data_IF_273020880957
#
_entry.id   IF_273020880957
#
_cell.length_a   1.000
_cell.length_b   1.000
_cell.length_c   1.000
_cell.angle_alpha   90.00
_cell.angle_beta   90.00
_cell.angle_gamma   90.00
#
_symmetry.space_group_name_H-M   'P 1'
#
loop_
_entity.id
_entity.type
_entity.pdbx_description
1 polymer ?
#
# COMPACT_ATOMS: atom_id res chain seq x y z
N UNK A 1 -18.31 -28.54 -3.33
CA UNK A 1 -18.79 -27.45 -2.72
C UNK A 1 -18.90 -26.80 -2.81
N UNK A 2 -19.52 -25.39 -2.88
CA UNK A 2 -19.06 -23.54 -3.05
C UNK A 2 -18.38 -23.43 -2.03
N UNK A 3 -17.37 -22.94 -2.00
CA UNK A 3 -16.90 -22.06 -0.86
C UNK A 3 -17.60 -20.90 0.31
N UNK A 4 -18.04 -21.61 1.52
CA UNK A 4 -18.63 -20.19 2.01
C UNK A 4 -18.12 -19.25 2.07
N UNK A 5 -18.92 -18.08 1.56
CA UNK A 5 -17.73 -16.59 2.17
C UNK A 5 -17.49 -16.15 3.70
N UNK A 6 -16.68 -15.84 3.63
CA UNK A 6 -16.13 -14.99 4.85
C UNK A 6 -16.80 -13.64 5.31
N UNK A 7 -17.88 -13.26 6.03
CA UNK A 7 -18.93 -12.20 6.26
C UNK A 7 -17.89 -11.80 7.44
N UNK A 8 -18.01 -9.88 6.74
CA UNK A 8 -17.29 -9.10 7.49
C UNK A 8 -18.73 -7.92 8.18
N UNK A 9 -18.80 -8.08 9.26
CA UNK A 9 -19.95 -7.52 10.09
C UNK A 9 -20.11 -5.91 9.93
N UNK A 10 -18.92 -5.46 9.66
CA UNK A 10 -18.64 -3.95 9.44
C UNK A 10 -18.24 -3.53 8.37
N UNK A 11 -18.38 -2.06 7.64
CA UNK A 11 -18.17 -1.87 6.32
C UNK A 11 -16.74 -1.43 6.12
N UNK A 12 -16.25 -1.07 5.21
CA UNK A 12 -15.28 -0.77 4.92
C UNK A 12 -15.15 0.31 3.70
N UNK A 13 -14.39 1.58 3.38
CA UNK A 13 -14.67 2.29 2.50
C UNK A 13 -13.71 1.99 1.54
N UNK A 14 -13.89 1.55 0.02
CA UNK A 14 -13.19 1.55 -0.62
C UNK A 14 -12.78 2.75 -1.38
N UNK A 15 -11.46 3.53 -1.85
CA UNK A 15 -11.36 4.51 -2.67
C UNK A 15 -10.92 4.04 -4.11
N UNK A 16 -11.52 3.78 -4.96
CA UNK A 16 -10.79 3.71 -6.54
C UNK A 16 -10.38 4.97 -6.97
N UNK A 17 -9.46 4.68 -7.84
CA UNK A 17 -8.69 5.38 -8.61
C UNK A 17 -8.09 5.55 -10.11
N UNK A 18 -6.88 5.54 -10.35
CA UNK A 18 -6.65 6.12 -11.63
C UNK A 18 -5.81 5.21 -12.29
N UNK A 19 -6.03 5.12 -13.97
CA UNK A 19 -4.80 4.55 -14.84
C UNK A 19 -4.74 3.34 -14.68
N UNK A 20 -3.26 2.52 -14.59
CA UNK A 20 -3.40 1.21 -14.72
C UNK A 20 -3.47 0.78 -13.14
N UNK A 21 -3.42 1.38 -12.09
CA UNK A 21 -3.65 0.79 -10.82
C UNK A 21 -5.57 0.56 -11.10
N UNK A 22 -5.72 1.24 -11.48
CA UNK A 22 -7.71 1.11 -11.22
C UNK A 22 -8.21 -0.33 -12.02
N UNK A 23 -7.10 -0.67 -13.04
CA UNK A 23 -7.11 -1.99 -13.82
C UNK A 23 -7.49 -3.28 -12.76
N UNK A 24 -5.52 -2.92 -12.50
CA UNK A 24 -5.49 -4.22 -11.36
C UNK A 24 -6.40 -4.25 -10.36
N UNK A 25 -6.97 -2.91 -9.68
CA UNK A 25 -8.01 -2.71 -8.51
C UNK A 25 -9.06 -3.39 -8.42
N UNK A 26 -9.53 -3.85 -10.25
CA UNK A 26 -10.87 -4.30 -10.23
C UNK A 26 -10.32 -6.01 -10.67
N UNK A 27 -8.85 -6.02 -11.39
CA UNK A 27 -8.92 -7.70 -10.95
C UNK A 27 -8.67 -7.95 -9.70
N UNK A 28 -7.96 -7.39 -8.88
CA UNK A 28 -7.77 -7.70 -7.13
C UNK A 28 -9.29 -8.11 -7.48
N UNK A 29 -10.40 -7.15 -6.80
CA UNK A 29 -11.45 -7.45 -6.56
C UNK A 29 -12.10 -8.58 -6.85
N UNK A 30 -12.22 -8.45 -8.06
CA UNK A 30 -12.77 -9.82 -9.23
C UNK A 30 -12.48 -11.09 -8.67
N UNK A 31 -11.12 -11.27 -8.84
CA UNK A 31 -10.30 -12.52 -8.44
C UNK A 31 -10.02 -12.85 -7.33
N UNK A 32 -9.69 -12.10 -6.09
CA UNK A 32 -8.85 -12.27 -4.87
C UNK A 32 -9.54 -11.76 -3.66
N UNK A 33 -10.50 -11.34 -3.95
CA UNK A 33 -11.19 -10.39 -2.36
C UNK A 33 -12.66 -11.11 -2.56
N UNK A 34 -13.41 -10.73 -3.86
CA UNK A 34 -14.94 -10.88 -3.50
C UNK A 34 -15.07 -12.43 -3.77
N UNK A 35 -14.84 -13.32 -4.65
CA UNK A 35 -14.93 -14.79 -4.37
C UNK A 35 -14.91 -15.32 -3.14
N UNK A 36 -14.16 -15.11 -1.53
CA UNK A 36 -13.94 -15.61 -0.89
C UNK A 36 -14.44 -14.91 0.27
N UNK A 37 -15.20 -13.37 0.27
CA UNK A 37 -15.39 -12.60 1.64
C UNK A 37 -16.60 -11.63 0.64
N UNK A 38 -17.80 -11.65 2.28
CA UNK A 38 -19.13 -10.93 1.79
C UNK A 38 -18.60 -9.93 2.52
N UNK A 39 -19.13 -8.47 1.78
CA UNK A 39 -18.03 -7.39 2.48
C UNK A 39 -19.04 -6.47 2.35
N UNK A 40 -19.67 -5.21 3.32
CA UNK A 40 -20.55 -3.74 2.82
C UNK A 40 -19.12 -2.98 1.93
N UNK A 41 -19.48 -2.62 1.08
CA UNK A 41 -18.32 -1.61 0.83
C UNK A 41 -18.75 -0.47 0.25
N UNK A 42 -18.45 0.88 1.32
CA UNK A 42 -18.57 2.54 1.08
C UNK A 42 -17.74 2.76 -0.36
N UNK A 43 -17.97 2.89 -1.42
CA UNK A 43 -17.58 2.79 -2.52
C UNK A 43 -17.47 4.67 -2.91
N UNK A 44 -16.16 4.95 -2.86
CA UNK A 44 -15.79 7.09 -3.74
C UNK A 44 -15.03 6.15 -4.43
N UNK A 45 -15.19 7.01 -5.35
CA UNK A 45 -14.84 7.16 -6.60
C UNK A 45 -13.76 8.67 -6.76
N UNK A 46 -12.43 8.23 -6.40
CA UNK A 46 -11.29 9.13 -6.10
C UNK A 46 -10.19 9.47 -7.75
N UNK A 47 -11.25 8.87 -8.92
CA UNK A 47 -10.97 8.95 -10.43
C UNK A 47 -10.79 10.37 -10.82
N UNK A 48 -9.46 10.94 -11.31
CA UNK A 48 -9.39 12.45 -11.85
C UNK A 48 -10.56 13.05 -12.38
N UNK A 49 -11.38 12.31 -13.47
CA UNK A 49 -12.37 12.52 -14.07
C UNK A 49 -13.98 12.83 -13.07
N UNK A 50 -14.11 12.16 -12.02
CA UNK A 50 -15.15 11.72 -10.89
C UNK A 50 -14.72 13.16 -9.36
N UNK A 51 -12.89 13.47 -9.21
CA UNK A 51 -13.01 14.40 -8.65
C UNK A 51 -13.38 15.55 -8.75
N UNK A 52 -13.21 16.14 -10.54
CA UNK A 52 -13.24 17.03 -10.97
C UNK A 52 -14.79 17.31 -11.49
N UNK A 53 -15.46 16.44 -12.18
CA UNK A 53 -17.00 16.45 -11.83
C UNK A 53 -17.33 16.85 -10.52
N UNK A 54 -17.06 16.20 -9.32
CA UNK A 54 -17.74 16.81 -8.24
C UNK A 54 -17.21 17.64 -7.69
N UNK A 55 -16.12 18.46 -7.97
CA UNK A 55 -15.30 19.76 -7.38
C UNK A 55 -14.15 19.20 -6.28
N UNK A 56 -13.39 18.03 -6.47
CA UNK A 56 -13.03 17.17 -5.28
C UNK A 56 -13.67 16.87 -3.96
N UNK A 57 -15.43 17.26 -4.20
CA UNK A 57 -15.91 16.86 -2.79
C UNK A 57 -15.99 15.39 -2.90
N UNK A 58 -15.62 14.58 -3.42
CA UNK A 58 -15.70 13.00 -3.26
C UNK A 58 -14.56 12.79 -2.46
N UNK A 59 -13.16 13.49 -2.45
CA UNK A 59 -12.03 13.33 -1.58
C UNK A 59 -12.38 13.51 -0.28
N UNK A 60 -13.31 14.38 -0.16
CA UNK A 60 -13.35 15.09 1.61
C UNK A 60 -14.97 13.72 2.21
N UNK A 61 -15.57 13.89 1.20
CA UNK A 61 -16.49 12.76 1.73
C UNK A 61 -16.19 11.38 2.06
N UNK A 62 -14.96 11.06 1.15
CA UNK A 62 -14.25 9.44 1.38
C UNK A 62 -13.68 9.77 2.97
N UNK A 63 -12.94 10.70 3.28
CA UNK A 63 -11.95 11.23 3.80
C UNK A 63 -13.12 10.93 5.67
N UNK A 64 -14.46 11.64 5.05
CA UNK A 64 -15.56 11.67 6.59
C UNK A 64 -15.91 10.19 6.82
N UNK A 65 -16.26 9.37 5.74
CA UNK A 65 -16.00 7.88 5.77
C UNK A 65 -15.45 6.93 6.38
N UNK A 66 -14.07 7.77 6.19
CA UNK A 66 -13.19 6.65 6.88
C UNK A 66 -12.97 6.60 8.37
N UNK A 67 -13.41 8.00 8.92
CA UNK A 67 -13.40 8.19 9.93
C UNK A 67 -15.00 7.71 10.83
N UNK A 68 -15.52 7.81 9.93
CA UNK A 68 -16.94 6.97 10.11
C UNK A 68 -16.52 4.95 10.65
N UNK A 69 -15.87 4.73 9.71
CA UNK A 69 -16.33 3.28 9.17
C UNK A 69 -14.94 2.87 9.82
N UNK A 70 -13.34 3.60 10.37
CA UNK A 70 -12.30 3.30 11.06
C UNK A 70 -11.32 2.55 9.57
N UNK A 71 -11.42 2.16 8.29
CA UNK A 71 -11.20 1.34 7.56
C UNK A 71 -11.00 1.87 6.71
N UNK A 72 -10.29 2.52 5.77
CA UNK A 72 -10.21 2.82 4.33
C UNK A 72 -9.20 2.09 3.17
N UNK A 73 -9.67 1.44 1.78
CA UNK A 73 -8.69 1.18 1.06
C UNK A 73 -8.61 1.67 0.12
N UNK A 74 -7.48 1.93 -0.08
CA UNK A 74 -7.29 3.24 -1.57
C UNK A 74 -6.56 2.74 -2.21
N UNK A 75 -6.71 3.05 -3.83
CA UNK A 75 -6.25 2.80 -5.37
C UNK A 75 -5.42 4.23 -5.54
N UNK A 76 -4.21 3.90 -5.83
CA UNK A 76 -3.39 4.79 -6.48
C UNK A 76 -4.45 6.14 -7.36
N UNK A 77 -4.17 7.22 -7.27
CA UNK A 77 -4.62 8.31 -7.94
C UNK A 77 -4.16 9.52 -8.50
N UNK A 78 -4.33 10.31 -9.48
CA UNK A 78 -3.55 11.45 -10.55
C UNK A 78 -3.50 12.43 -8.94
N UNK A 79 -2.55 12.95 -9.09
CA UNK A 79 -2.35 15.10 -8.55
C UNK A 79 -2.15 15.47 -9.85
N UNK A 80 -2.95 16.44 -10.28
CA UNK A 80 -3.25 16.76 -11.36
C UNK A 80 -1.75 18.41 -11.90
N UNK A 81 -1.18 17.94 -12.84
CA UNK A 81 0.35 19.01 -12.76
C UNK A 81 -0.91 19.49 -14.04
N UNK A 82 -0.09 20.64 -14.79
CA UNK A 82 -0.62 21.56 -16.10
C UNK A 82 -1.00 20.67 -17.28
N UNK A 83 -0.03 19.16 -17.20
CA UNK A 83 -0.43 19.01 -18.18
C UNK A 83 -1.43 17.60 -18.28
N UNK A 84 -1.58 17.28 -16.95
CA UNK A 84 -2.58 16.54 -16.77
C UNK A 84 -4.35 17.37 -16.70
N UNK A 85 -4.36 18.99 -16.39
CA UNK A 85 -4.96 19.99 -16.80
C UNK A 85 -5.55 19.96 -17.86
N UNK A 86 -4.10 20.01 -18.90
CA UNK A 86 -4.60 20.13 -20.34
C UNK A 86 -5.06 18.69 -21.12
N UNK A 87 -4.72 17.76 -20.65
CA UNK A 87 -4.87 16.13 -21.18
C UNK A 87 -6.53 15.87 -20.91
N UNK A 88 -6.99 16.03 -19.09
CA UNK A 88 -8.40 15.41 -19.22
C UNK A 88 -8.95 17.21 -19.18
N UNK A 89 -9.24 18.25 -19.44
CA UNK A 89 -9.89 19.28 -19.61
C UNK A 89 -10.37 19.80 -18.37
N UNK A 90 -9.70 19.66 -17.30
CA UNK A 90 -9.91 19.98 -15.75
C UNK A 90 -10.29 21.30 -15.10
N UNK A 91 -11.28 21.37 -15.15
CA UNK A 91 -11.84 22.54 -14.18
C UNK A 91 -10.42 23.41 -13.33
N UNK A 92 -9.85 22.90 -12.78
CA UNK A 92 -8.89 23.47 -11.83
C UNK A 92 -8.17 22.69 -11.52
N UNK A 93 -6.24 22.96 -11.12
CA UNK A 93 -5.21 21.92 -10.63
C UNK A 93 -6.15 21.87 -9.31
N UNK A 94 -6.58 20.41 -9.00
CA UNK A 94 -7.31 20.13 -7.97
C UNK A 94 -5.92 19.70 -6.70
N UNK A 95 -6.23 19.23 -5.50
CA UNK A 95 -5.01 18.98 -4.56
C UNK A 95 -4.60 17.68 -4.95
N UNK A 96 -3.51 17.44 -4.29
CA UNK A 96 -3.77 16.18 -4.30
C UNK A 96 -4.35 15.18 -3.09
N UNK A 97 -4.98 13.68 -3.61
CA UNK A 97 -6.24 13.14 -2.74
C UNK A 97 -5.64 12.74 -1.27
N UNK A 98 -3.93 12.12 -1.12
CA UNK A 98 -3.36 11.82 -0.46
C UNK A 98 -3.07 13.27 0.60
N UNK A 99 -2.65 14.48 -0.09
CA UNK A 99 -2.51 15.70 1.24
C UNK A 99 -4.01 15.79 1.30
N UNK A 100 -5.21 15.65 0.93
CA UNK A 100 -6.48 16.34 1.29
C UNK A 100 -6.86 15.16 2.60
N UNK A 101 -6.94 14.07 2.25
CA UNK A 101 -7.16 13.09 3.45
C UNK A 101 -6.43 12.68 4.31
N UNK A 102 -4.48 12.79 4.42
CA UNK A 102 -4.28 12.77 5.11
C UNK A 102 -4.21 13.93 6.37
N UNK A 103 -4.78 15.18 5.62
CA UNK A 103 -4.93 16.45 6.64
C UNK A 103 -6.29 15.95 7.84
N UNK A 104 -7.28 15.39 6.86
CA UNK A 104 -8.86 14.98 7.40
C UNK A 104 -8.60 14.23 8.51
N UNK A 105 -7.68 13.05 8.50
CA UNK A 105 -6.92 11.89 9.14
C UNK A 105 -6.60 12.38 10.11
N UNK A 106 -5.99 13.17 9.91
CA UNK A 106 -4.47 13.80 10.89
C UNK A 106 -3.62 12.72 11.95
N UNK A 107 -3.40 11.50 10.54
CA UNK A 107 -2.62 10.39 11.31
C UNK A 107 -0.95 10.33 10.60
N UNK A 108 -0.34 9.62 11.04
CA UNK A 108 0.92 9.02 10.62
C UNK A 108 1.05 8.18 9.64
N UNK A 109 1.89 8.39 8.37
CA UNK A 109 1.42 7.20 7.64
C UNK A 109 3.20 6.47 7.78
N UNK A 110 2.56 5.14 7.94
CA UNK A 110 3.77 4.12 7.81
C UNK A 110 3.98 3.15 6.59
N UNK A 111 5.35 3.30 6.29
CA UNK A 111 5.42 2.14 4.99
C UNK A 111 6.47 0.80 5.25
N UNK A 112 6.50 -0.08 4.98
CA UNK A 112 6.63 -1.43 5.63
C UNK A 112 6.71 -2.20 3.95
N UNK A 113 8.56 -2.21 3.83
CA UNK A 113 8.65 -3.50 2.90
C UNK A 113 9.04 -4.47 3.14
N UNK A 114 8.78 -5.14 1.72
CA UNK A 114 8.64 -7.01 2.15
C UNK A 114 10.26 -7.03 1.53
N UNK A 115 11.16 -8.30 2.42
CA UNK A 115 12.57 -7.94 2.60
C UNK A 115 13.06 -9.05 2.21
N UNK A 116 14.56 -8.65 1.44
CA UNK A 116 15.57 -9.44 0.78
C UNK A 116 16.96 -9.02 1.68
N UNK A 117 18.16 -9.94 1.32
CA UNK A 117 19.08 -10.31 2.49
C UNK A 117 20.58 -9.37 2.46
N UNK A 118 20.70 -8.43 1.33
CA UNK A 118 21.77 -7.60 0.50
C UNK A 118 22.61 -6.72 0.46
N UNK A 119 22.13 -5.44 0.95
CA UNK A 119 22.43 -4.25 0.06
C UNK A 119 22.36 -2.97 1.05
N UNK A 120 23.21 -1.90 0.80
CA UNK A 120 23.52 -0.54 2.00
C UNK A 120 23.94 1.04 1.37
N UNK A 121 23.14 1.61 2.22
CA UNK A 121 23.89 3.50 2.73
C UNK A 121 23.53 4.86 1.96
N UNK A 122 23.32 6.47 2.04
CA UNK A 122 23.41 7.30 3.09
C UNK A 122 22.23 8.33 3.02
N UNK A 123 22.13 9.85 3.55
CA UNK A 123 22.01 10.51 4.95
C UNK A 123 21.16 11.86 5.42
N UNK A 124 21.29 12.89 5.58
CA UNK A 124 20.46 13.92 6.60
C UNK A 124 19.57 14.62 6.10
N UNK A 125 18.66 15.65 7.55
CA UNK A 125 18.52 16.15 8.69
C UNK A 125 17.53 17.22 9.43
N UNK A 126 17.43 17.20 10.66
CA UNK A 126 16.76 18.05 11.92
C UNK A 126 15.43 17.57 11.92
N UNK A 127 15.11 17.37 13.21
CA UNK A 127 13.84 16.94 14.10
C UNK A 127 13.58 16.67 15.19
N UNK A 128 14.64 16.65 16.74
CA UNK A 128 14.61 16.26 17.70
C UNK A 128 13.48 15.96 19.05
N UNK A 129 13.56 17.25 18.98
CA UNK A 129 13.11 17.22 20.66
C UNK A 129 11.86 16.94 21.33
N UNK A 130 10.88 17.37 20.63
CA UNK A 130 9.53 16.81 20.62
C UNK A 130 9.25 15.47 20.91
N UNK A 131 9.78 14.82 20.31
CA UNK A 131 9.52 12.81 20.17
C UNK A 131 10.11 12.37 21.78
N UNK A 132 11.23 13.49 22.26
CA UNK A 132 12.05 13.08 23.61
C UNK A 132 10.72 13.22 24.50
N UNK A 133 10.04 14.24 24.49
CA UNK A 133 8.99 14.93 25.86
C UNK A 133 7.92 13.34 25.88
N UNK A 134 7.56 13.59 24.80
CA UNK A 134 6.01 12.46 24.98
C UNK A 134 6.57 10.83 24.89
N UNK A 135 7.75 10.20 24.96
CA UNK A 135 8.36 9.04 24.96
C UNK A 135 8.60 9.16 26.58
N UNK A 136 9.42 10.07 26.93
CA UNK A 136 9.57 10.33 28.70
C UNK A 136 8.33 10.18 29.52
N UNK A 137 7.36 11.14 29.22
CA UNK A 137 5.82 11.38 30.16
C UNK A 137 5.02 9.78 29.35
N UNK A 138 4.68 9.16 28.82
CA UNK A 138 3.81 8.31 28.56
C UNK A 138 4.15 7.28 27.94
N UNK A 139 5.66 6.51 27.54
CA UNK A 139 5.90 5.12 26.21
C UNK A 139 6.93 4.75 26.95
N UNK A 140 7.94 5.57 27.97
CA UNK A 140 9.36 4.77 28.47
C UNK A 140 8.64 3.54 29.41
N UNK A 141 8.20 3.28 30.70
CA UNK A 141 7.79 2.00 31.05
C UNK A 141 7.08 1.27 30.05
N UNK A 142 6.29 1.43 29.04
CA UNK A 142 5.80 0.12 28.27
C UNK A 142 6.90 -0.25 27.07
N UNK A 143 7.55 0.71 27.03
CA UNK A 143 8.88 0.18 25.83
C UNK A 143 10.05 -0.34 27.07
N UNK A 144 10.08 -0.26 27.96
CA UNK A 144 11.14 -0.78 28.79
C UNK A 144 10.37 -2.30 29.17
N UNK A 145 9.18 -2.33 29.41
CA UNK A 145 8.11 -3.80 29.85
C UNK A 145 8.06 -4.39 28.18
N UNK A 146 8.19 -3.73 27.32
CA UNK A 146 8.41 -4.52 26.13
C UNK A 146 10.11 -5.19 25.54
N UNK A 147 10.52 -4.75 26.38
CA UNK A 147 12.06 -4.87 25.62
C UNK A 147 12.69 -3.96 24.35
N UNK A 148 12.06 -3.00 24.68
CA UNK A 148 12.21 -2.04 23.11
C UNK A 148 12.26 -0.71 24.12
N UNK A 149 13.11 0.51 22.68
CA UNK A 149 13.92 1.55 22.88
C UNK A 149 13.35 2.75 22.28
N UNK A 150 13.55 3.70 22.46
CA UNK A 150 13.37 5.08 21.37
C UNK A 150 14.43 5.43 21.26
N UNK A 151 14.98 6.15 19.94
CA UNK A 151 16.65 6.62 20.16
C UNK A 151 16.57 7.87 19.12
N UNK A 152 16.35 8.98 19.41
CA UNK A 152 17.07 10.28 18.12
C UNK A 152 18.15 9.98 17.41
N UNK A 153 18.58 9.39 16.79
CA UNK A 153 19.13 9.73 15.97
C UNK A 153 19.04 10.64 14.86
N UNK A 154 20.11 12.13 15.00
CA UNK A 154 19.75 13.00 13.26
C UNK A 154 20.15 11.87 11.95
N UNK A 155 19.18 12.22 10.97
CA UNK A 155 18.81 11.25 9.85
C UNK A 155 20.44 11.07 9.32
N UNK A 156 21.53 12.08 9.45
CA UNK A 156 22.67 11.62 8.88
C UNK A 156 23.49 10.34 9.59
N UNK A 157 22.78 10.14 10.59
CA UNK A 157 23.05 8.67 11.73
C UNK A 157 22.13 7.54 11.17
N UNK A 158 20.89 8.08 11.20
CA UNK A 158 19.26 7.39 10.86
C UNK A 158 19.25 6.60 9.79
N UNK A 159 19.62 7.00 8.58
CA UNK A 159 19.54 6.50 7.11
C UNK A 159 20.70 5.37 7.39
N UNK A 160 22.17 6.10 8.04
CA UNK A 160 23.41 5.59 7.87
C UNK A 160 23.73 3.99 8.69
N UNK A 161 22.42 4.01 10.00
CA UNK A 161 22.20 3.13 10.83
C UNK A 161 20.88 1.74 10.16
N UNK A 162 20.23 2.76 9.22
CA UNK A 162 19.21 2.05 8.71
C UNK A 162 19.47 0.87 7.21
N UNK A 163 20.83 1.42 6.88
CA UNK A 163 21.48 0.25 5.73
C UNK A 163 22.62 -0.37 6.09
N UNK A 164 23.21 -0.13 7.77
CA UNK A 164 24.14 -0.39 8.51
C UNK A 164 23.19 -1.33 9.30
N UNK A 165 22.61 -1.95 9.61
CA UNK A 165 21.35 -2.55 10.60
C UNK A 165 20.63 -3.79 9.52
N UNK A 166 20.12 -4.61 10.17
CA UNK A 166 19.59 -6.32 9.61
C UNK A 166 17.97 -5.41 9.61
N UNK A 167 17.49 -4.37 9.92
CA UNK A 167 15.95 -4.49 10.12
C UNK A 167 15.40 -4.34 11.47
N UNK A 168 14.21 -4.25 11.43
CA UNK A 168 13.52 -4.52 13.10
C UNK A 168 13.35 -3.35 13.72
N UNK A 169 13.82 -2.16 13.51
CA UNK A 169 12.69 -1.02 13.76
C UNK A 169 11.98 -0.51 12.88
N UNK A 170 11.48 0.48 13.68
CA UNK A 170 10.44 1.81 13.18
C UNK A 170 11.01 2.64 12.74
N UNK A 171 11.25 3.20 11.83
CA UNK A 171 11.88 4.78 11.39
C UNK A 171 11.18 6.01 11.19
N UNK A 172 10.67 6.54 12.40
CA UNK A 172 10.15 8.04 11.95
C UNK A 172 10.56 9.03 11.45
N UNK A 173 9.99 9.34 9.77
CA UNK A 173 10.28 10.18 9.24
C UNK A 173 9.39 11.58 9.09
N UNK A 174 10.48 12.86 9.32
CA UNK A 174 9.04 13.85 8.12
C UNK A 174 8.64 13.54 7.22
N UNK A 175 8.01 14.58 6.67
CA UNK A 175 6.80 14.30 5.23
C UNK A 175 7.66 14.19 4.18
N UNK A 176 8.77 15.23 4.40
CA UNK A 176 9.55 15.11 2.78
C UNK A 176 10.82 13.98 3.14
N UNK A 177 11.02 13.75 3.86
CA UNK A 177 12.07 12.27 4.30
C UNK A 177 11.21 10.84 4.24
N UNK A 178 10.09 11.19 4.72
CA UNK A 178 9.41 10.26 4.33
C UNK A 178 9.39 9.31 3.19
N UNK A 179 8.73 10.47 2.54
CA UNK A 179 8.29 10.19 0.85
C UNK A 179 9.89 9.99 0.19
N UNK A 180 10.79 10.67 0.40
CA UNK A 180 11.80 10.37 -0.35
C UNK A 180 12.71 9.10 0.19
N UNK A 181 12.90 8.39 0.98
CA UNK A 181 13.61 7.46 1.72
C UNK A 181 12.88 6.44 1.81
N UNK A 182 11.42 6.66 1.49
CA UNK A 182 10.63 5.14 1.48
C UNK A 182 10.49 5.11 0.33
N UNK A 183 10.31 6.14 -0.73
CA UNK A 183 10.33 5.08 -2.09
C UNK A 183 11.66 4.67 -2.53
N UNK A 184 12.76 5.40 -1.90
CA UNK A 184 14.32 5.08 -2.04
C UNK A 184 14.78 3.35 -1.32
N UNK A 185 13.94 3.23 -0.30
CA UNK A 185 14.22 1.90 0.76
C UNK A 185 13.03 0.99 -0.24
N UNK A 186 11.96 1.03 -0.59
CA UNK A 186 11.34 0.20 -1.41
C UNK A 186 11.77 -0.52 -2.91
N UNK A 187 12.75 0.64 -3.24
CA UNK A 187 13.48 0.43 -4.66
C UNK A 187 14.53 -0.47 -3.94
N UNK A 188 15.43 -0.15 -3.03
CA UNK A 188 16.36 -1.06 -2.33
C UNK A 188 16.10 -2.31 -1.88
N UNK A 189 14.77 -2.33 -1.40
CA UNK A 189 14.29 -3.82 -1.31
C UNK A 189 13.58 -4.38 -2.25
N UNK A 190 14.11 -3.79 -3.61
CA UNK A 190 13.46 -4.49 -4.87
C UNK A 190 12.63 -3.60 -5.90
N UNK A 191 10.99 -3.26 -5.35
CA UNK A 191 10.48 -2.52 -6.58
C UNK A 191 9.48 -1.52 -4.82
N UNK A 192 8.73 -0.92 -5.95
CA UNK A 192 7.95 0.16 -5.63
C UNK A 192 6.55 -0.89 -5.19
N UNK A 193 6.30 -2.15 -5.93
CA UNK A 193 5.80 -2.66 -6.17
C UNK A 193 5.63 -3.82 -4.80
N UNK A 194 6.86 -3.45 -4.04
CA UNK A 194 6.60 -4.26 -2.78
C UNK A 194 6.74 -3.59 -1.44
N UNK A 195 5.95 -2.60 -1.25
CA UNK A 195 6.06 -1.68 -0.27
C UNK A 195 4.88 -1.52 0.00
N UNK A 196 4.18 -1.20 1.27
CA UNK A 196 2.95 -0.71 1.65
C UNK A 196 2.75 0.25 2.53
N UNK A 197 1.58 0.57 2.55
CA UNK A 197 1.57 2.09 2.75
C UNK A 197 0.12 2.50 3.82
N UNK A 198 0.46 2.53 5.24
CA UNK A 198 -0.82 2.54 5.62
C UNK A 198 -0.75 4.14 6.85
N UNK A 199 -1.33 4.68 6.56
CA UNK A 199 -2.20 5.79 7.39
C UNK A 199 -2.44 5.13 8.92
N UNK A 200 -2.34 5.46 9.95
CA UNK A 200 -2.94 5.13 11.16
C UNK A 200 -3.07 6.59 11.86
N UNK A 201 -4.44 6.54 12.43
CA UNK A 201 -5.09 7.66 13.50
C UNK A 201 -4.32 7.62 14.86
N UNK A 202 -4.19 8.45 15.33
CA UNK A 202 -4.23 8.81 16.67
C UNK A 202 -5.08 8.11 17.81
N UNK A 203 -6.28 8.00 17.18
CA UNK A 203 -7.23 7.04 17.89
C UNK A 203 -7.00 5.55 18.37
N UNK A 204 -5.91 4.79 17.31
CA UNK A 204 -5.56 3.37 17.95
C UNK A 204 -6.81 2.76 16.88
N UNK A 205 -7.63 3.36 15.85
CA UNK A 205 -8.63 2.76 15.11
C UNK A 205 -8.74 2.87 14.03
N UNK A 206 -8.37 4.16 13.55
CA UNK A 206 -9.16 4.61 12.18
C UNK A 206 -7.52 4.48 11.36
N UNK A 207 -7.84 3.63 10.27
CA UNK A 207 -6.41 3.25 8.61
C UNK A 207 -6.77 4.50 7.71
N UNK A 208 -6.11 3.99 6.88
CA UNK A 208 -5.79 4.30 5.18
C UNK A 208 -4.80 3.80 4.77
N UNK A 209 -5.19 2.30 4.00
CA UNK A 209 -4.29 1.60 2.90
C UNK A 209 -4.26 1.67 1.71
N UNK A 210 -3.15 2.02 1.45
CA UNK A 210 -2.91 2.63 -0.22
C UNK A 210 -1.38 1.41 -0.24
N UNK A 211 -1.45 1.50 -1.59
CA UNK A 211 -0.25 1.04 -2.27
C UNK A 211 0.71 2.40 -2.18
N UNK A 212 2.27 2.29 -1.90
CA UNK A 212 3.26 3.58 -1.66
C UNK A 212 3.20 3.59 -3.39
N UNK A 213 2.69 3.15 -4.01
CA UNK A 213 3.41 3.88 -5.72
C UNK A 213 2.53 4.41 -5.89
N UNK A 214 2.81 5.54 -7.11
CA UNK A 214 1.41 5.97 -7.78
C UNK A 214 0.72 5.48 -9.19
N UNK A 215 0.15 5.69 -10.16
CA UNK A 215 -0.80 5.25 -11.11
C UNK A 215 -0.34 4.56 -12.29
N UNK A 216 1.08 4.66 -12.18
CA UNK A 216 1.94 3.96 -13.13
C UNK A 216 1.55 4.13 -14.47
N UNK A 217 1.35 5.41 -14.98
CA UNK A 217 1.19 6.01 -16.21
C UNK A 217 2.03 5.28 -17.45
N UNK A 218 3.16 5.04 -17.55
CA UNK A 218 3.43 4.77 -18.58
C UNK A 218 3.19 2.97 -19.07
N UNK A 219 2.92 2.07 -18.14
CA UNK A 219 2.18 0.51 -18.49
C UNK A 219 1.05 1.36 -18.69
N UNK A 220 0.14 1.96 -18.21
CA UNK A 220 -1.32 2.62 -18.36
C UNK A 220 -1.09 2.93 -20.69
N UNK A 221 -0.15 4.15 -20.45
CA UNK A 221 -0.12 4.19 -22.04
C UNK A 221 0.33 3.10 -23.09
N UNK A 222 0.72 2.09 -22.87
CA UNK A 222 0.95 0.56 -23.14
C UNK A 222 -0.32 0.36 -23.40
N UNK A 223 -1.54 -0.13 -21.84
CA UNK A 223 -2.74 -0.36 -22.17
C UNK A 223 -3.43 -0.33 -23.05
N UNK A 224 -3.31 1.55 -23.09
CA UNK A 224 -4.28 2.14 -24.10
C UNK A 224 -4.39 1.90 -25.48
N UNK A 225 -2.96 1.19 -25.35
CA UNK A 225 -2.58 1.08 -27.23
C UNK A 225 -2.80 -1.09 -27.41
N UNK A 226 -3.67 -1.46 -26.37
CA UNK A 226 -3.78 -2.59 -26.67
C UNK A 226 -2.41 -3.76 -26.10
N UNK A 227 -1.48 -2.97 -25.90
CA UNK A 227 -0.16 -3.27 -25.43
C UNK A 227 0.00 -4.25 -23.93
N UNK A 228 0.60 -5.56 -24.11
CA UNK A 228 1.19 -6.30 -23.14
C UNK A 228 1.60 -5.01 -21.62
N UNK A 229 0.97 -5.24 -20.59
CA UNK A 229 1.76 -4.78 -19.25
C UNK A 229 2.38 -5.63 -18.53
N UNK A 230 3.30 -5.92 -17.85
CA UNK A 230 3.83 -5.98 -16.32
C UNK A 230 4.16 -5.44 -15.46
N UNK A 231 2.67 -5.23 -14.74
CA UNK A 231 3.07 -4.01 -13.41
C UNK A 231 3.16 -4.98 -12.26
N UNK A 232 3.31 -4.87 -11.22
CA UNK A 232 3.40 -5.19 -10.06
C UNK A 232 2.08 -5.17 -9.38
N UNK A 233 1.54 -6.00 -8.93
CA UNK A 233 0.45 -5.59 -8.22
C UNK A 233 0.46 -6.19 -6.69
N UNK A 234 0.96 -6.73 -6.53
CA UNK A 234 1.70 -6.90 -5.00
C UNK A 234 1.51 -5.99 -3.81
N UNK A 235 2.09 -4.95 -3.81
CA UNK A 235 1.54 -3.63 -3.08
C UNK A 235 0.06 -3.03 -3.06
N UNK A 236 -0.56 -3.43 -3.92
CA UNK A 236 -2.09 -3.00 -4.64
C UNK A 236 -2.78 -4.28 -4.04
N UNK A 237 -2.54 -5.78 -3.67
CA UNK A 237 -3.67 -6.83 -2.89
C UNK A 237 -2.74 -6.20 -1.33
N UNK A 238 -1.46 -5.99 -0.97
CA UNK A 238 -1.50 -5.83 0.02
C UNK A 238 -2.45 -4.72 0.86
N UNK A 239 -3.02 -3.56 0.10
CA UNK A 239 -3.32 -2.54 0.39
C UNK A 239 -4.79 -2.87 1.18
N UNK A 240 -5.29 -4.01 0.01
CA UNK A 240 -6.23 -5.06 0.53
C UNK A 240 -6.20 -5.49 1.77
N UNK A 241 -5.37 -6.46 1.92
CA UNK A 241 -5.21 -6.98 3.12
C UNK A 241 -5.15 -6.27 4.42
N UNK A 242 -3.99 -5.52 4.79
CA UNK A 242 -3.25 -4.55 5.80
C UNK A 242 -5.11 -4.01 6.00
N UNK A 243 -5.96 -3.44 5.26
CA UNK A 243 -6.87 -3.44 5.29
C UNK A 243 -8.06 -3.84 6.28
N UNK A 244 -8.24 -5.38 5.56
CA UNK A 244 -8.89 -6.05 5.92
C UNK A 244 -8.41 -6.94 7.29
N UNK A 245 -7.37 -7.19 7.39
CA UNK A 245 -6.49 -7.20 8.43
C UNK A 245 -6.70 -6.43 9.86
N UNK A 246 -7.01 -5.58 9.68
CA UNK A 246 -7.58 -4.00 10.45
C UNK A 246 -9.10 -4.31 10.95
N UNK A 247 -10.09 -4.46 10.00
CA UNK A 247 -11.03 -4.80 10.02
C UNK A 247 -11.59 -5.92 11.08
N UNK A 248 -10.50 -6.94 10.58
CA UNK A 248 -10.47 -8.24 11.14
C UNK A 248 -9.99 -8.37 13.02
N UNK A 249 -9.16 -7.79 12.74
CA UNK A 249 -9.31 -6.97 14.64
C UNK A 249 -10.15 -6.20 15.61
N UNK A 250 -10.59 -5.06 14.37
CA UNK A 250 -11.71 -4.23 14.93
C UNK A 250 -13.07 -5.02 15.15
N UNK A 251 -13.19 -6.27 14.21
CA UNK A 251 -14.79 -7.11 14.52
C UNK A 251 -14.25 -8.46 15.39
N UNK A 252 -13.35 -8.85 15.78
CA UNK A 252 -12.97 -10.16 16.64
C UNK A 252 -12.80 -11.01 15.45
N UNK A 253 -13.29 -10.56 13.66
CA UNK A 253 -13.37 -11.97 12.87
C UNK A 253 -12.00 -12.56 12.09
N UNK A 254 -11.43 -13.97 13.11
CA UNK A 254 -10.20 -14.71 13.47
C UNK A 254 -10.07 -15.24 11.82
N UNK A 255 -11.53 -15.30 10.75
CA UNK A 255 -11.49 -16.37 9.61
C UNK A 255 -10.97 -14.81 8.80
N UNK A 256 -11.40 -14.02 8.80
CA UNK A 256 -10.87 -12.87 8.13
C UNK A 256 -8.99 -12.59 8.11
N UNK A 257 -8.99 -12.62 9.22
CA UNK A 257 -7.59 -12.38 9.72
C UNK A 257 -6.84 -14.08 9.30
N UNK A 258 -7.10 -15.23 9.17
CA UNK A 258 -6.38 -16.17 8.44
C UNK A 258 -6.54 -16.19 6.87
N UNK A 259 -7.61 -15.67 6.00
CA UNK A 259 -7.83 -15.23 5.13
C UNK A 259 -6.95 -14.06 4.56
N UNK A 260 -6.53 -12.84 5.25
CA UNK A 260 -5.40 -12.07 4.70
C UNK A 260 -4.00 -12.20 4.95
N UNK A 261 -3.81 -13.04 5.71
CA UNK A 261 -2.82 -13.89 5.91
C UNK A 261 -2.17 -15.04 4.65
N UNK A 262 -3.18 -16.00 4.48
CA UNK A 262 -3.31 -16.62 3.38
C UNK A 262 -2.83 -16.13 1.86
N UNK A 263 -3.65 -15.09 1.94
CA UNK A 263 -3.31 -14.03 0.77
C UNK A 263 -1.71 -13.67 0.74
N UNK A 264 -1.43 -12.69 1.70
CA UNK A 264 -0.35 -12.55 2.04
C UNK A 264 1.07 -13.30 1.46
N UNK A 265 0.92 -14.73 2.28
CA UNK A 265 1.72 -15.83 2.25
C UNK A 265 1.02 -16.44 0.23
N UNK A 266 0.27 -15.96 -0.09
CA UNK A 266 -0.11 -16.28 -1.27
C UNK A 266 0.59 -15.88 -2.62
N UNK A 267 0.74 -14.31 -2.52
CA UNK A 267 1.44 -13.24 -3.29
C UNK A 267 3.09 -13.74 -3.12
N UNK A 268 4.00 -14.25 -1.59
CA UNK A 268 5.03 -14.27 -1.52
C UNK A 268 5.76 -16.01 -2.32
N UNK A 269 4.39 -16.80 -2.10
CA UNK A 269 4.47 -17.86 -2.77
C UNK A 269 4.45 -18.19 -4.10
N UNK A 270 4.06 -17.60 -4.53
CA UNK A 270 3.86 -17.10 -6.22
C UNK A 270 5.07 -16.73 -6.63
N UNK A 271 5.94 -15.74 -6.32
CA UNK A 271 7.60 -15.27 -6.36
C UNK A 271 8.48 -16.11 -6.07
N UNK A 272 8.76 -16.90 -4.90
CA UNK A 272 9.08 -17.96 -4.51
C UNK A 272 9.49 -18.89 -5.49
N UNK A 273 7.59 -19.22 -6.04
CA UNK A 273 8.14 -20.07 -7.25
C UNK A 273 8.22 -19.90 -8.31
N UNK A 274 8.98 -18.70 -8.85
CA UNK A 274 9.46 -18.07 -10.03
C UNK A 274 8.24 -17.49 -10.56
N UNK A 275 7.23 -17.62 -9.89
CA UNK A 275 6.11 -16.60 -11.00
C UNK A 275 5.92 -15.27 -10.45
N UNK A 276 6.75 -14.39 -11.11
CA UNK A 276 6.51 -12.72 -10.62
C UNK A 276 7.18 -11.88 -11.89
N UNK A 277 6.60 -10.76 -11.79
CA UNK A 277 6.49 -9.52 -12.47
C UNK A 277 7.46 -9.26 -13.22
N UNK A 278 7.29 -8.30 -14.03
CA UNK A 278 8.86 -7.91 -14.88
C UNK A 278 10.05 -7.09 -14.06
N UNK A 279 9.47 -6.28 -13.30
CA UNK A 279 10.22 -5.65 -12.42
C UNK A 279 11.16 -6.81 -11.45
N UNK A 280 10.42 -7.43 -10.99
CA UNK A 280 10.91 -8.61 -9.80
C UNK A 280 12.08 -9.49 -11.09
N UNK A 281 11.79 -9.84 -12.08
CA UNK A 281 12.67 -10.66 -12.85
C UNK A 281 13.58 -10.30 -13.18
N UNK A 282 13.58 -8.60 -13.67
CA UNK A 282 14.57 -8.12 -13.57
C UNK A 282 15.54 -7.86 -12.99
N UNK A 283 15.66 -7.43 -11.90
CA UNK A 283 16.41 -7.70 -10.80
C UNK A 283 17.30 -9.07 -10.59
N UNK A 284 16.49 -9.99 -10.51
CA UNK A 284 17.37 -11.39 -10.64
C UNK A 284 18.03 -11.88 -11.79
N UNK A 285 17.51 -11.60 -13.25
CA UNK A 285 18.49 -12.19 -14.27
C UNK A 285 19.08 -10.74 -15.06
N UNK A 286 18.76 -9.10 -14.92
CA UNK A 286 19.73 -8.64 -15.37
C UNK A 286 19.29 -8.20 -16.91
N UNK A 287 20.55 -8.24 -17.39
CA UNK A 287 20.97 -8.29 -19.04
C UNK A 287 20.32 -9.78 -19.57
N UNK A 288 20.37 -10.81 -18.32
CA UNK A 288 19.66 -12.11 -19.27
C UNK A 288 17.95 -12.06 -18.91
N UNK A 289 17.29 -11.13 -18.98
CA UNK A 289 15.85 -10.96 -19.16
C UNK A 289 15.18 -11.32 -20.27
N UNK A 290 13.80 -12.49 -20.15
CA UNK A 290 13.56 -13.03 -21.30
C UNK A 290 11.75 -13.04 -20.89
N UNK A 291 10.55 -13.38 -22.05
CA UNK A 291 9.33 -13.36 -21.45
C UNK A 291 8.76 -14.36 -21.13
N UNK A 292 9.87 -15.64 -21.06
CA UNK A 292 9.60 -16.72 -20.24
C UNK A 292 9.67 -16.73 -18.66
N UNK A 293 10.81 -15.50 -18.35
CA UNK A 293 11.34 -15.18 -17.17
C UNK A 293 9.99 -14.46 -16.15
N UNK A 294 8.84 -13.86 -16.54
CA UNK A 294 8.19 -12.94 -16.12
C UNK A 294 6.75 -13.04 -16.63
N UNK A 295 5.68 -13.10 -15.66
CA UNK A 295 4.58 -12.81 -16.01
C UNK A 295 4.04 -11.37 -16.73
N UNK A 296 3.01 -11.25 -17.36
CA UNK A 296 2.29 -10.22 -17.39
C UNK A 296 1.22 -10.18 -16.19
N UNK A 297 0.90 -8.72 -16.40
CA UNK A 297 -0.33 -8.20 -15.08
C UNK A 297 -1.45 -9.13 -14.54
N UNK A 298 -1.69 -9.73 -15.80
CA UNK A 298 -2.75 -10.58 -15.35
C UNK A 298 -2.56 -12.13 -15.16
N UNK A 299 -1.85 -12.70 -15.59
CA UNK A 299 -0.88 -14.34 -15.27
C UNK A 299 -0.20 -13.78 -13.67
N UNK A 300 0.15 -13.04 -13.52
CA UNK A 300 0.68 -13.11 -11.95
C UNK A 300 -0.28 -13.06 -10.81
N UNK A 301 -1.44 -12.71 -11.29
CA UNK A 301 -2.87 -12.25 -10.71
C UNK A 301 -3.73 -13.47 -10.47
N UNK A 302 -3.46 -14.31 -11.42
CA UNK A 302 -4.09 -15.69 -11.93
C UNK A 302 -3.28 -17.02 -11.25
N UNK A 303 -2.12 -16.55 -11.13
CA UNK A 303 -0.67 -16.97 -10.21
C UNK A 303 -1.26 -16.78 -8.57
N UNK A 304 -1.26 -15.75 -8.21
CA UNK A 304 -1.43 -15.52 -6.74
C UNK A 304 -3.02 -15.93 -6.69
N UNK A 305 -3.74 -16.25 -7.51
CA UNK A 305 -5.43 -17.00 -7.27
C UNK A 305 -5.38 -17.93 -6.84
N UNK A 306 -4.27 -18.99 -7.83
CA UNK A 306 -4.06 -20.57 -7.58
C UNK A 306 -3.38 -20.68 -6.63
N UNK A 307 -2.28 -20.07 -5.77
CA UNK A 307 -1.64 -20.42 -4.61
C UNK A 307 -2.50 -19.85 -3.00
N UNK A 308 -3.32 -18.97 -3.29
CA UNK A 308 -4.42 -18.74 -2.69
C UNK A 308 -5.31 -19.61 -2.13
N UNK A 309 -5.82 -20.04 -3.63
CA UNK A 309 -6.95 -21.48 -3.50
C UNK A 309 -5.93 -23.08 -3.16
N UNK A 310 -5.16 -23.14 -3.19
CA UNK A 310 -4.22 -24.42 -2.53
C UNK A 310 -3.98 -23.82 -0.72
N UNK A 311 -3.73 -22.59 -0.76
CA UNK A 311 -3.30 -22.36 1.18
C UNK A 311 -5.22 -22.31 1.68
N UNK A 312 -6.00 -22.07 1.23
CA UNK A 312 -7.30 -21.96 1.92
C UNK A 312 -7.60 -23.39 1.45
N UNK A 313 -7.55 -24.39 0.59
CA UNK A 313 -7.81 -25.91 0.86
C UNK A 313 -7.04 -26.98 2.07
N UNK A 314 -5.98 -26.35 2.37
CA UNK A 314 -5.11 -26.59 3.75
C UNK A 314 -5.04 -26.55 5.17
#
# INVERSE_FOLDING_TARGET
MAFEKIKVTNPIVEMDGDEMTRIIWKSIKDKLILPFVELDIKYFDLGLPHRDATDDKVTVESAEATLKYNVAIKCATITPDEDRVKEYSLKSMWRSPNGTIRNILNGTVFREPIICKNVPRLIPGRFKDIFQEVYEASWKTKYEAAGIWYEHRLIDDMVAYALKSEGGYVWACKNYDGDVQSDMLAQGFGSLGLMTSVLVCPDGKTIEAEAAHGTVTRHYRVHQKGGETSTNSIASIFAWTRGLAHRAKLDDNAQLLDFTQKLEAACIGAVESGKMTKDLALIIHGSKLSRDTYLNTEEFIDAVAAELKAKLSA
#
